data_IF_260986078035
#
_entry.id   IF_260986078035
#
_cell.length_a   1.000
_cell.length_b   1.000
_cell.length_c   1.000
_cell.angle_alpha   90.00
_cell.angle_beta   90.00
_cell.angle_gamma   90.00
#
_symmetry.space_group_name_H-M   'P 1'
#
loop_
_entity.id
_entity.type
_entity.pdbx_description
1 polymer ?
#
# COMPACT_ATOMS: atom_id res chain seq x y z
N UNK A 1 -22.48 13.26 -21.77
CA UNK A 1 -22.04 11.39 -21.67
C UNK A 1 -21.01 11.88 -20.67
N UNK A 2 -20.84 11.35 -19.79
CA UNK A 2 -19.24 11.21 -19.00
C UNK A 2 -18.52 10.26 -19.58
N UNK A 3 -16.63 10.38 -20.41
CA UNK A 3 -16.69 9.45 -21.59
C UNK A 3 -15.92 8.82 -20.41
N UNK A 4 -15.97 7.55 -19.79
CA UNK A 4 -15.38 7.34 -18.94
C UNK A 4 -14.06 6.71 -19.70
N UNK A 5 -12.99 7.07 -19.38
CA UNK A 5 -11.81 6.14 -19.69
C UNK A 5 -12.10 4.90 -19.66
N UNK A 6 -11.21 4.29 -20.94
CA UNK A 6 -10.80 2.60 -21.01
C UNK A 6 -10.37 2.06 -19.51
N UNK A 7 -9.40 2.73 -19.29
CA UNK A 7 -9.28 2.65 -17.62
C UNK A 7 -10.03 2.61 -16.50
N UNK A 8 -10.65 3.71 -16.83
CA UNK A 8 -12.26 3.81 -15.28
C UNK A 8 -13.30 2.31 -15.74
N UNK A 9 -13.15 2.01 -17.18
CA UNK A 9 -14.09 0.88 -17.43
C UNK A 9 -13.50 -0.59 -17.02
N UNK A 10 -11.97 -0.65 -17.26
CA UNK A 10 -11.28 -1.91 -16.31
C UNK A 10 -11.31 -2.05 -15.35
N UNK A 11 -11.02 -0.70 -14.21
CA UNK A 11 -10.96 -0.69 -13.05
C UNK A 11 -12.53 -1.14 -12.54
N UNK A 12 -13.40 -0.49 -12.89
CA UNK A 12 -14.45 -1.25 -12.51
C UNK A 12 -15.29 -2.18 -12.84
N UNK A 13 -14.80 -3.17 -13.56
CA UNK A 13 -14.68 -4.24 -13.67
C UNK A 13 -14.00 -5.51 -12.74
N UNK A 14 -12.71 -4.82 -12.55
CA UNK A 14 -12.43 -5.63 -11.66
C UNK A 14 -12.91 -5.49 -10.30
N UNK A 15 -12.68 -4.23 -9.76
CA UNK A 15 -13.66 -3.30 -8.73
C UNK A 15 -14.87 -3.68 -7.99
N UNK A 16 -16.01 -4.00 -9.30
CA UNK A 16 -17.47 -4.38 -9.43
C UNK A 16 -17.85 -5.63 -8.20
N UNK A 17 -17.01 -6.52 -8.66
CA UNK A 17 -17.72 -8.07 -7.79
C UNK A 17 -16.87 -7.65 -6.26
N UNK A 18 -15.95 -6.95 -5.88
CA UNK A 18 -15.78 -6.68 -4.69
C UNK A 18 -16.45 -6.05 -3.95
N UNK A 19 -17.11 -5.20 -4.75
CA UNK A 19 -17.50 -4.13 -4.22
C UNK A 19 -19.25 -4.48 -3.73
N UNK A 20 -19.64 -5.51 -4.63
CA UNK A 20 -20.96 -6.18 -4.49
C UNK A 20 -21.03 -7.27 -3.25
N UNK A 21 -19.94 -8.16 -3.40
CA UNK A 21 -19.47 -9.05 -2.06
C UNK A 21 -19.52 -8.23 -0.65
N UNK A 22 -18.56 -6.49 -0.97
CA UNK A 22 -18.71 -6.11 0.48
C UNK A 22 -19.88 -5.91 0.87
N UNK A 23 -20.64 -5.07 -0.43
CA UNK A 23 -22.13 -4.57 0.60
C UNK A 23 -22.90 -5.43 0.63
N UNK A 24 -22.84 -6.99 0.63
CA UNK A 24 -23.76 -7.93 0.59
C UNK A 24 -24.28 -8.37 2.13
N UNK A 25 -22.88 -8.10 3.23
CA UNK A 25 -23.39 -7.88 4.08
C UNK A 25 -22.62 -7.28 5.50
N UNK A 26 -22.78 -6.56 6.13
CA UNK A 26 -21.97 -5.23 7.40
C UNK A 26 -20.90 -6.49 8.23
N UNK A 27 -20.55 -7.91 7.70
CA UNK A 27 -19.60 -8.19 8.05
C UNK A 27 -18.43 -8.82 6.73
N UNK A 28 -18.86 -8.93 5.86
CA UNK A 28 -18.49 -9.03 4.85
C UNK A 28 -17.37 -7.17 4.47
N UNK A 29 -17.73 -6.18 4.89
CA UNK A 29 -17.73 -4.59 5.14
C UNK A 29 -16.22 -4.85 6.07
N UNK A 30 -16.29 -5.50 7.28
CA UNK A 30 -15.78 -5.25 8.39
C UNK A 30 -14.53 -6.53 8.45
N UNK A 31 -14.84 -7.51 7.16
CA UNK A 31 -13.11 -8.12 7.07
C UNK A 31 -12.43 -7.49 6.32
N UNK A 32 -13.15 -6.54 5.46
CA UNK A 32 -12.45 -5.86 4.35
C UNK A 32 -11.53 -4.37 4.85
N UNK A 33 -12.10 -4.19 6.23
CA UNK A 33 -11.85 -3.26 6.94
C UNK A 33 -10.57 -3.44 7.53
N UNK A 34 -10.85 -5.07 8.38
CA UNK A 34 -10.16 -5.74 9.57
C UNK A 34 -8.66 -5.72 8.54
N UNK A 35 -8.85 -6.50 7.39
CA UNK A 35 -7.93 -6.89 6.56
C UNK A 35 -6.54 -5.53 5.86
N UNK A 36 -7.38 -4.54 5.74
CA UNK A 36 -7.12 -3.39 5.51
C UNK A 36 -5.89 -3.22 6.58
N UNK A 37 -6.56 -3.10 7.79
CA UNK A 37 -5.77 -2.55 9.53
C UNK A 37 -4.46 -3.54 9.47
N UNK A 38 -5.31 -4.90 9.69
CA UNK A 38 -3.94 -5.74 9.70
C UNK A 38 -2.73 -5.46 8.81
N UNK A 39 -2.81 -5.56 7.70
CA UNK A 39 -2.03 -5.45 5.97
C UNK A 39 -1.09 -3.87 6.67
N UNK A 40 -1.73 -2.53 7.46
CA UNK A 40 -1.24 -1.55 7.55
C UNK A 40 -0.32 -1.71 8.88
N UNK A 41 -1.13 -2.41 9.91
CA UNK A 41 0.00 -3.05 11.15
C UNK A 41 1.03 -3.32 10.74
N UNK A 42 1.53 -5.00 10.11
CA UNK A 42 2.49 -5.02 9.25
C UNK A 42 2.87 -4.48 8.23
N UNK A 43 2.43 -3.91 7.57
CA UNK A 43 3.81 -2.37 7.00
C UNK A 43 4.49 -1.64 7.74
N UNK A 44 3.72 -1.14 8.52
CA UNK A 44 3.92 -0.21 9.91
C UNK A 44 5.06 -0.91 10.44
N UNK A 45 5.14 -2.21 11.01
CA UNK A 45 6.19 -2.68 11.95
C UNK A 45 7.20 -2.86 11.45
N UNK A 46 6.76 -3.47 10.40
CA UNK A 46 8.38 -3.85 8.86
C UNK A 46 8.95 -2.67 8.51
N UNK A 47 8.17 -1.75 8.23
CA UNK A 47 9.03 -0.28 7.68
C UNK A 47 9.75 0.07 8.97
N UNK A 48 9.26 0.39 10.16
CA UNK A 48 9.70 0.67 11.31
C UNK A 48 10.81 -0.06 11.83
N UNK A 49 10.64 -1.16 12.14
CA UNK A 49 12.00 -2.06 12.42
C UNK A 49 13.14 -2.14 11.37
N UNK A 50 12.80 -2.12 9.90
CA UNK A 50 14.00 -2.06 9.78
C UNK A 50 14.64 -0.61 9.15
N UNK A 51 14.09 0.44 9.70
CA UNK A 51 14.26 1.80 9.72
C UNK A 51 15.47 2.06 10.97
N UNK A 52 14.61 1.28 11.82
CA UNK A 52 15.56 1.07 13.16
C UNK A 52 16.94 0.36 13.15
N UNK A 53 16.65 -0.92 12.32
CA UNK A 53 17.99 -1.62 12.48
C UNK A 53 18.85 -0.87 11.59
N UNK A 54 18.66 -0.40 10.92
CA UNK A 54 19.29 0.66 9.68
C UNK A 54 20.84 1.53 10.78
N UNK A 55 20.25 2.26 11.91
CA UNK A 55 21.10 2.95 12.58
C UNK A 55 20.95 4.07 12.47
N UNK A 56 22.39 4.99 12.97
CA UNK A 56 22.32 6.86 12.82
C UNK A 56 22.13 6.71 11.46
N UNK A 57 21.60 8.23 11.23
CA UNK A 57 21.82 8.56 9.53
C UNK A 57 23.15 8.75 9.46
N UNK A 58 23.53 8.46 8.17
CA UNK A 58 24.95 8.71 7.90
C UNK A 58 24.43 9.17 6.05
N UNK A 59 25.45 9.44 4.96
CA UNK A 59 25.29 9.35 3.92
C UNK A 59 24.57 8.20 3.27
N UNK A 60 25.24 7.05 3.72
CA UNK A 60 24.56 5.70 3.05
C UNK A 60 23.24 5.33 3.51
N UNK A 61 22.78 5.79 4.73
CA UNK A 61 21.66 4.98 5.08
C UNK A 61 20.43 6.23 4.57
N UNK A 62 20.86 7.43 4.56
CA UNK A 62 19.92 8.76 4.24
C UNK A 62 19.46 8.10 2.55
N UNK A 63 20.39 7.78 1.66
CA UNK A 63 20.59 7.43 0.48
C UNK A 63 19.18 6.48 0.42
N UNK A 64 19.52 5.14 1.60
CA UNK A 64 18.50 4.06 1.20
C UNK A 64 17.17 4.58 1.84
N UNK A 65 16.78 5.48 2.63
CA UNK A 65 15.75 6.50 3.49
C UNK A 65 14.88 6.85 1.93
N UNK A 66 15.81 7.48 1.62
CA UNK A 66 14.98 8.11 0.40
C UNK A 66 14.58 6.85 -0.37
N UNK A 67 15.13 6.51 -1.27
CA UNK A 67 14.68 5.20 -2.24
C UNK A 67 14.11 4.72 -1.53
N UNK A 68 13.82 3.87 -0.01
CA UNK A 68 12.67 3.76 0.50
C UNK A 68 11.24 4.43 0.06
N UNK A 69 11.54 5.85 0.21
CA UNK A 69 10.53 6.96 0.19
C UNK A 69 9.99 6.86 -1.24
N UNK A 70 10.74 6.60 -2.16
CA UNK A 70 10.88 6.64 -3.56
C UNK A 70 9.79 5.34 -4.28
N UNK A 71 9.84 4.18 -3.30
CA UNK A 71 8.97 2.85 -3.11
C UNK A 71 7.58 3.05 -3.26
N UNK A 72 7.58 3.97 -1.52
CA UNK A 72 6.63 4.14 -0.71
C UNK A 72 5.45 5.29 -2.10
N UNK A 73 6.32 6.41 -2.25
CA UNK A 73 5.51 7.43 -3.47
C UNK A 73 4.98 6.77 -4.56
N UNK A 74 5.77 5.67 -5.39
CA UNK A 74 5.26 5.24 -6.72
C UNK A 74 4.19 3.71 -5.97
N UNK A 75 4.37 3.74 -5.07
CA UNK A 75 3.17 2.89 -4.30
C UNK A 75 1.64 3.39 -4.24
N UNK A 76 1.93 4.40 -4.19
CA UNK A 76 0.68 5.71 -3.74
C UNK A 76 0.06 6.37 -5.24
N UNK A 77 1.06 6.24 -5.91
CA UNK A 77 0.57 7.13 -7.34
C UNK A 77 0.21 5.65 -8.10
N UNK A 78 0.54 4.43 -8.32
CA UNK A 78 0.20 3.46 -8.51
C UNK A 78 -1.49 2.95 -7.93
N UNK A 79 -1.65 3.25 -6.73
CA UNK A 79 -3.19 3.25 -5.96
C UNK A 79 -3.82 3.94 -6.46
N UNK A 80 -3.23 5.22 -6.63
CA UNK A 80 -4.58 6.33 -7.01
C UNK A 80 -4.57 6.40 -8.49
N UNK A 81 -4.03 5.64 -9.38
CA UNK A 81 -4.30 5.31 -10.64
C UNK A 81 -5.40 4.50 -10.75
N UNK A 82 -5.06 3.05 -9.94
CA UNK A 82 -5.61 1.97 -10.07
C UNK A 82 -7.02 1.91 -9.28
N UNK A 83 -7.14 2.24 -7.95
CA UNK A 83 -8.32 2.18 -7.15
C UNK A 83 -9.46 3.14 -7.68
N UNK A 84 -10.49 2.84 -7.69
CA UNK A 84 -12.03 3.62 -7.54
C UNK A 84 -11.85 4.98 -6.79
N UNK A 85 -12.31 5.22 -7.49
CA UNK A 85 -12.77 7.04 -6.43
C UNK A 85 -14.17 7.34 -6.10
N UNK A 86 -15.13 6.33 -6.71
CA UNK A 86 -16.77 7.09 -6.78
C UNK A 86 -17.38 6.21 -5.89
N UNK A 87 -16.44 5.15 -5.12
CA UNK A 87 -16.93 4.01 -3.95
C UNK A 87 -16.39 3.56 -3.22
N UNK A 88 -16.61 3.14 -1.90
CA UNK A 88 -15.51 2.55 -1.21
C UNK A 88 -14.42 3.00 -0.64
N UNK A 89 -14.23 4.26 -0.98
CA UNK A 89 -13.31 5.03 -1.29
C UNK A 89 -11.86 5.31 0.44
N UNK A 90 -12.52 5.27 1.83
CA UNK A 90 -12.26 5.24 2.73
C UNK A 90 -11.36 3.73 2.89
N UNK A 91 -12.18 2.63 2.06
CA UNK A 91 -10.92 1.24 2.39
C UNK A 91 -10.22 1.41 1.50
N UNK A 92 -10.74 1.64 0.40
CA UNK A 92 -9.36 2.04 -0.71
C UNK A 92 -8.00 3.03 -0.14
N UNK A 93 -8.85 3.55 0.45
CA UNK A 93 -7.22 4.53 1.18
C UNK A 93 -6.67 4.30 1.92
N UNK A 94 -7.71 2.94 3.08
CA UNK A 94 -6.64 2.34 3.90
C UNK A 94 -5.73 1.46 3.42
N UNK A 95 -6.01 0.67 2.06
CA UNK A 95 -5.25 -0.46 1.15
C UNK A 95 -4.37 0.34 0.70
N UNK A 96 -4.54 1.97 0.42
CA UNK A 96 -3.41 2.72 -0.47
C UNK A 96 -2.08 2.68 0.24
N UNK A 97 -2.54 3.15 1.46
CA UNK A 97 -1.05 3.65 2.54
C UNK A 97 -0.97 2.09 2.70
N UNK A 98 -1.61 1.01 3.17
CA UNK A 98 -0.84 0.34 3.73
C UNK A 98 -0.01 -0.64 2.47
N UNK A 99 -0.16 -0.91 1.33
CA UNK A 99 0.81 -0.61 0.25
C UNK A 99 2.03 -0.19 -0.10
N UNK A 100 1.51 0.98 0.25
CA UNK A 100 2.93 1.93 0.24
C UNK A 100 3.83 1.68 1.09
N UNK A 101 3.25 1.76 2.60
CA UNK A 101 3.91 0.89 3.86
C UNK A 101 4.79 -0.13 3.77
N UNK A 102 4.21 -1.42 2.67
CA UNK A 102 4.67 -2.35 2.91
C UNK A 102 5.56 -2.18 1.46
N UNK A 103 5.41 -1.82 0.49
CA UNK A 103 6.41 -1.46 -0.53
C UNK A 103 8.12 -0.94 -0.26
N UNK A 104 7.41 0.06 0.93
CA UNK A 104 8.87 0.51 1.65
C UNK A 104 9.59 -0.12 2.46
N UNK A 105 8.51 -1.17 3.32
CA UNK A 105 9.18 -1.53 4.42
C UNK A 105 9.90 -2.77 3.72
N UNK A 106 9.11 -3.72 2.83
CA UNK A 106 10.21 -4.69 1.54
C UNK A 106 10.86 -4.35 1.21
N UNK A 107 11.38 -3.26 0.73
CA UNK A 107 12.43 -2.59 0.25
C UNK A 107 13.72 -2.29 1.35
N UNK A 108 13.57 -2.07 2.31
CA UNK A 108 14.05 -1.55 3.20
C UNK A 108 14.89 -3.43 4.13
N UNK A 109 13.65 -4.47 3.86
CA UNK A 109 14.20 -5.31 4.26
C UNK A 109 14.89 -6.40 3.58
N UNK A 110 14.82 -6.04 2.07
CA UNK A 110 15.91 -6.81 0.73
C UNK A 110 16.76 -6.17 1.22
N UNK A 111 17.37 -4.93 1.13
CA UNK A 111 18.61 -4.01 1.51
C UNK A 111 19.35 -4.20 3.16
N UNK A 112 18.13 -4.65 3.99
CA UNK A 112 19.14 -4.88 5.41
C UNK A 112 20.04 -6.54 5.18
N UNK A 113 19.02 -7.04 4.41
CA UNK A 113 19.57 -9.17 3.89
C UNK A 113 20.82 -8.87 3.49
N UNK A 114 20.73 -7.82 2.26
CA UNK A 114 21.65 -7.81 1.21
C UNK A 114 23.31 -7.00 1.71
N UNK A 115 22.90 -6.06 2.89
CA UNK A 115 24.20 -5.06 3.53
C UNK A 115 24.37 -6.21 4.50
N UNK A 116 23.70 -7.13 5.75
CA UNK A 116 24.23 -7.23 6.51
C UNK A 116 24.06 -8.95 7.23
N UNK A 117 23.30 -9.78 6.39
CA UNK A 117 23.08 -11.22 6.34
C UNK A 117 23.75 -11.74 4.99
N UNK A 118 24.61 -11.23 4.11
CA UNK A 118 25.25 -12.03 2.95
C UNK A 118 26.83 -11.34 3.19
#
# INVERSE_FOLDING_TARGET
MKMNSITDTITNAVFSPLKSWAEHSPGNWNILIGSGFVLLVVGLILTFVFLKKMGKADERTNQISLKSGLFMLYGVILCDLIFPKEYMWQVFFLFKYSLALLASGIYLAVRYKKDFLN
#
